data_IF_089601251615
#
_entry.id   IF_089601251615
#
_cell.length_a   1.000
_cell.length_b   1.000
_cell.length_c   1.000
_cell.angle_alpha   90.00
_cell.angle_beta   90.00
_cell.angle_gamma   90.00
#
_symmetry.space_group_name_H-M   'P 1'
#
loop_
_entity.id
_entity.type
_entity.pdbx_description
1 polymer ?
#
# COMPACT_ATOMS: atom_id res chain seq x y z
N UNK A 1 14.68 15.82 -27.61
CA UNK A 1 13.76 14.80 -27.37
C UNK A 1 12.60 15.23 -27.95
N UNK A 2 12.02 15.47 -29.01
CA UNK A 2 10.66 15.58 -29.53
C UNK A 2 9.70 14.48 -28.51
N UNK A 3 8.97 14.98 -27.91
CA UNK A 3 8.06 14.32 -27.22
C UNK A 3 6.93 13.95 -28.14
N UNK A 4 6.65 12.85 -28.77
CA UNK A 4 6.01 12.49 -29.68
C UNK A 4 4.49 12.34 -29.03
N UNK A 5 3.49 13.51 -28.67
CA UNK A 5 2.07 13.57 -28.94
C UNK A 5 1.14 11.98 -28.88
N UNK A 6 1.94 11.71 -30.04
CA UNK A 6 1.00 10.22 -30.88
C UNK A 6 0.94 9.08 -29.88
N UNK A 7 2.06 8.85 -29.02
CA UNK A 7 2.32 7.75 -28.39
C UNK A 7 1.41 7.82 -26.66
N UNK A 8 1.23 8.65 -26.77
CA UNK A 8 0.04 8.76 -25.45
C UNK A 8 -0.80 7.48 -25.01
N UNK A 9 -0.79 7.49 -23.89
CA UNK A 9 -1.72 5.92 -23.70
C UNK A 9 -2.87 6.32 -23.36
N UNK A 10 -4.05 6.62 -24.09
CA UNK A 10 -5.08 6.86 -24.05
C UNK A 10 -5.78 6.40 -22.75
N UNK A 11 -6.85 6.90 -21.66
CA UNK A 11 -7.16 6.41 -20.53
C UNK A 11 -8.40 5.40 -21.14
N UNK A 12 -8.63 4.30 -20.32
CA UNK A 12 -9.36 3.52 -20.30
C UNK A 12 -10.13 2.98 -19.65
N UNK A 13 -11.19 2.08 -19.30
CA UNK A 13 -11.58 1.33 -18.45
C UNK A 13 -10.69 0.47 -17.55
N UNK A 14 -9.94 -0.35 -18.39
CA UNK A 14 -9.37 -1.26 -18.09
C UNK A 14 -7.99 -1.19 -18.07
N UNK A 15 -7.59 0.55 -18.32
CA UNK A 15 -6.24 1.35 -18.11
C UNK A 15 -6.64 2.59 -17.54
N UNK A 16 -6.80 2.53 -16.38
CA UNK A 16 -7.77 4.00 -15.76
C UNK A 16 -6.73 5.29 -16.25
N UNK A 17 -5.19 4.81 -16.12
CA UNK A 17 -4.25 5.74 -16.10
C UNK A 17 -3.56 6.03 -17.52
N UNK A 18 -4.20 4.72 -18.44
CA UNK A 18 -3.37 4.82 -19.97
C UNK A 18 -2.36 3.81 -19.89
N UNK A 19 -1.77 3.96 -18.86
CA UNK A 19 -0.62 3.00 -18.57
C UNK A 19 -1.18 2.21 -17.89
N UNK A 20 -0.15 0.80 -17.46
CA UNK A 20 -0.58 -0.38 -16.80
C UNK A 20 0.25 -0.28 -15.45
N UNK A 21 0.08 0.37 -14.34
CA UNK A 21 0.49 0.57 -13.14
C UNK A 21 1.35 -1.11 -12.57
N UNK A 22 0.30 -1.82 -12.50
CA UNK A 22 1.00 -3.07 -12.23
C UNK A 22 1.95 -3.87 -12.61
N UNK A 23 2.25 -3.99 -13.68
CA UNK A 23 3.80 -4.62 -14.26
C UNK A 23 4.79 -3.87 -13.77
N UNK A 24 4.58 -2.35 -13.35
CA UNK A 24 5.77 -1.66 -13.05
C UNK A 24 6.03 -1.63 -11.31
N UNK A 25 4.69 -1.56 -10.69
CA UNK A 25 4.46 -2.38 -9.40
C UNK A 25 5.51 -3.51 -9.10
N UNK A 26 4.67 -4.37 -9.92
CA UNK A 26 5.49 -5.64 -9.54
C UNK A 26 7.04 -5.63 -9.53
N UNK A 27 7.34 -5.30 -10.95
CA UNK A 27 9.16 -5.15 -11.09
C UNK A 27 9.69 -4.13 -9.95
N UNK A 28 9.19 -3.39 -9.59
CA UNK A 28 9.89 -2.38 -8.46
C UNK A 28 9.71 -3.37 -6.88
N UNK A 29 8.48 -4.19 -6.71
CA UNK A 29 8.51 -4.62 -5.93
C UNK A 29 9.12 -5.60 -5.22
N UNK A 30 9.51 -6.87 -6.87
CA UNK A 30 10.37 -8.00 -6.73
C UNK A 30 11.98 -7.42 -6.60
N UNK A 31 12.26 -6.24 -6.95
CA UNK A 31 13.65 -5.91 -6.45
C UNK A 31 14.02 -5.49 -5.12
N UNK A 32 12.76 -4.83 -4.51
CA UNK A 32 12.68 -4.30 -3.14
C UNK A 32 12.88 -5.48 -1.90
N UNK A 33 11.59 -6.62 -2.27
CA UNK A 33 11.48 -7.58 -1.54
C UNK A 33 11.91 -9.19 -1.57
N UNK A 34 12.59 -9.00 -3.19
CA UNK A 34 13.30 -10.27 -3.26
C UNK A 34 12.50 -11.26 -3.84
N UNK A 35 11.42 -11.15 -4.08
CA UNK A 35 10.06 -11.74 -4.71
C UNK A 35 9.15 -11.50 -5.32
N UNK A 36 7.85 -11.85 -6.45
CA UNK A 36 7.64 -11.59 -6.76
C UNK A 36 6.04 -11.57 -6.28
N UNK A 37 4.89 -10.26 -6.07
CA UNK A 37 3.71 -9.69 -5.45
C UNK A 37 3.27 -10.95 -5.96
N UNK A 38 2.81 -11.17 -7.33
CA UNK A 38 2.52 -12.60 -7.30
C UNK A 38 2.25 -13.74 -6.75
N UNK A 39 3.62 -13.80 -5.97
CA UNK A 39 3.38 -15.24 -4.83
C UNK A 39 3.11 -15.43 -3.52
N UNK A 40 2.41 -13.97 -3.07
CA UNK A 40 2.39 -13.56 -2.42
C UNK A 40 0.87 -14.52 -1.73
N UNK A 41 1.04 -14.88 -0.90
CA UNK A 41 -0.87 -15.38 -0.20
C UNK A 41 -0.65 -15.21 1.21
N UNK A 42 -1.53 -14.72 1.78
CA UNK A 42 -2.12 -14.82 3.16
C UNK A 42 -2.18 -16.14 3.69
N UNK A 43 -1.16 -16.27 4.92
CA UNK A 43 -1.34 -17.56 5.08
C UNK A 43 -2.18 -17.11 6.82
N UNK A 44 -2.82 -17.30 7.49
CA UNK A 44 -3.03 -17.11 8.80
C UNK A 44 -2.01 -18.35 9.74
N UNK A 45 -1.40 -17.62 11.14
CA UNK A 45 -0.15 -18.01 11.57
C UNK A 45 1.35 -17.99 11.00
N UNK A 46 1.13 -17.31 9.94
CA UNK A 46 2.95 -17.37 9.20
C UNK A 46 2.78 -15.89 8.95
N UNK A 47 1.88 -15.36 8.12
CA UNK A 47 1.81 -13.89 7.76
C UNK A 47 1.98 -12.83 9.06
N UNK A 48 3.24 -12.24 8.83
CA UNK A 48 3.54 -10.65 9.93
C UNK A 48 1.95 -10.31 10.67
N UNK A 49 2.10 -10.68 11.69
CA UNK A 49 0.43 -9.91 12.48
C UNK A 49 -1.11 -10.44 12.28
N UNK A 50 -0.69 -12.02 11.45
CA UNK A 50 -1.74 -12.54 11.64
C UNK A 50 -2.06 -13.43 12.88
N UNK A 51 -1.73 -13.21 14.32
CA UNK A 51 -2.04 -13.88 15.17
C UNK A 51 -1.74 -12.90 16.39
N UNK A 52 -2.60 -13.58 17.13
CA UNK A 52 -3.28 -12.67 18.35
C UNK A 52 -1.66 -12.29 18.86
N UNK A 53 -0.88 -13.21 19.10
CA UNK A 53 0.48 -12.96 20.55
C UNK A 53 1.26 -12.16 19.77
N UNK A 54 1.42 -12.06 18.15
CA UNK A 54 2.46 -10.96 17.60
C UNK A 54 1.95 -9.51 17.94
N UNK A 55 0.43 -9.46 17.30
CA UNK A 55 -0.18 -7.89 17.52
C UNK A 55 -0.16 -7.18 18.77
N UNK A 56 -0.76 -8.03 20.22
CA UNK A 56 -0.37 -7.98 20.99
C UNK A 56 0.96 -7.58 21.55
N UNK A 57 1.70 -7.80 21.23
CA UNK A 57 3.10 -8.43 21.38
C UNK A 57 3.52 -6.58 20.44
N UNK A 58 3.78 -6.24 19.49
CA UNK A 58 3.27 -4.71 19.06
C UNK A 58 2.70 -3.75 19.60
N UNK A 59 1.37 -4.17 20.07
CA UNK A 59 0.64 -2.95 20.50
C UNK A 59 1.11 -2.81 21.69
N UNK A 60 1.81 -3.68 22.85
CA UNK A 60 2.39 -3.26 23.96
C UNK A 60 3.50 -2.96 23.93
N UNK A 61 4.56 -3.51 22.52
CA UNK A 61 5.79 -2.69 22.64
C UNK A 61 5.87 -1.11 22.27
N UNK A 62 4.68 -0.54 20.75
CA UNK A 62 4.51 0.25 20.67
C UNK A 62 4.05 1.49 21.65
N UNK A 63 2.79 1.13 22.89
CA UNK A 63 2.81 1.61 24.19
C UNK A 63 3.96 1.77 25.01
N UNK A 64 4.68 0.98 25.48
CA UNK A 64 6.08 1.83 26.46
C UNK A 64 6.98 2.10 25.30
N UNK A 65 7.48 1.64 24.44
CA UNK A 65 7.86 3.43 23.66
C UNK A 65 7.27 4.46 23.90
N UNK A 66 5.95 4.97 23.52
CA UNK A 66 5.48 6.28 23.30
C UNK A 66 5.86 6.39 24.77
N UNK A 67 5.01 5.75 25.91
CA UNK A 67 5.07 6.51 26.77
C UNK A 67 6.66 6.55 27.94
N UNK A 68 7.14 5.90 27.41
CA UNK A 68 8.59 5.41 28.06
C UNK A 68 9.05 6.63 27.35
N UNK A 69 9.00 6.78 26.29
CA UNK A 69 9.67 8.56 25.43
C UNK A 69 9.50 9.74 26.07
N UNK A 70 7.77 10.00 26.14
CA UNK A 70 7.36 10.80 27.12
C UNK A 70 8.31 11.00 28.63
N UNK A 71 8.24 9.93 28.82
CA UNK A 71 9.01 9.83 30.44
C UNK A 71 10.32 10.58 30.71
N UNK A 72 11.60 9.97 29.61
CA UNK A 72 12.54 10.59 28.81
C UNK A 72 12.39 11.29 28.75
N UNK A 73 11.95 12.48 27.97
CA UNK A 73 11.76 13.66 27.52
C UNK A 73 11.31 14.80 28.40
N UNK A 74 10.69 13.86 29.87
CA UNK A 74 9.76 15.31 30.64
C UNK A 74 10.88 16.58 31.27
N UNK A 75 12.04 16.36 31.34
CA UNK A 75 12.83 17.30 31.91
C UNK A 75 13.97 17.81 30.28
N UNK A 76 13.63 17.62 29.10
CA UNK A 76 13.99 17.93 27.88
C UNK A 76 13.73 18.79 26.90
N UNK A 77 14.12 20.01 26.46
CA UNK A 77 13.37 20.82 25.60
C UNK A 77 13.27 19.85 24.05
N UNK A 78 11.80 20.09 23.71
CA UNK A 78 11.31 19.16 22.65
C UNK A 78 12.35 19.40 21.37
N UNK A 79 12.82 18.45 20.85
CA UNK A 79 13.65 18.58 19.43
C UNK A 79 12.61 18.58 18.16
N UNK A 80 13.93 19.65 17.29
CA UNK A 80 13.37 20.00 16.64
C UNK A 80 14.02 19.24 15.10
N UNK A 81 12.74 18.44 14.76
CA UNK A 81 12.89 17.41 13.54
C UNK A 81 12.46 17.24 12.09
N UNK A 82 12.64 19.13 11.84
CA UNK A 82 11.41 19.57 10.62
C UNK A 82 12.20 18.82 9.15
N UNK A 83 12.83 18.47 8.95
CA UNK A 83 13.89 17.87 7.95
C UNK A 83 13.05 16.43 7.64
N UNK A 84 13.25 15.83 8.71
CA UNK A 84 13.11 14.48 8.97
C UNK A 84 11.57 14.18 8.96
N UNK A 85 10.38 14.96 9.67
CA UNK A 85 9.29 15.01 8.88
C UNK A 85 8.51 15.27 7.78
N UNK A 86 9.08 16.14 7.30
CA UNK A 86 9.44 16.55 6.07
C UNK A 86 9.51 15.17 4.98
N UNK A 87 10.45 14.65 5.06
CA UNK A 87 11.39 13.70 3.95
C UNK A 87 9.72 12.65 4.55
N UNK A 88 9.58 12.27 5.68
CA UNK A 88 8.87 11.26 6.17
C UNK A 88 6.87 11.12 5.74
N UNK A 89 6.53 12.75 6.17
CA UNK A 89 5.42 12.96 5.28
C UNK A 89 5.39 13.18 4.12
N UNK A 90 6.29 13.55 3.13
CA UNK A 90 6.29 13.41 1.84
C UNK A 90 6.28 11.49 1.08
N UNK A 91 7.14 11.10 1.79
CA UNK A 91 7.48 9.28 1.58
C UNK A 91 5.85 8.88 1.93
N UNK A 92 5.24 8.77 3.54
CA UNK A 92 4.22 8.64 3.04
C UNK A 92 2.60 8.94 2.31
N UNK A 93 2.81 10.29 1.65
CA UNK A 93 2.19 10.86 1.00
C UNK A 93 2.26 9.97 -0.60
N UNK A 94 3.44 10.02 -1.16
CA UNK A 94 3.76 9.39 -2.28
C UNK A 94 3.43 7.41 -2.23
N UNK A 95 3.83 6.87 -0.96
CA UNK A 95 3.37 5.67 -1.17
C UNK A 95 1.60 5.42 -1.17
N UNK A 96 1.42 6.52 -0.48
CA UNK A 96 -0.41 6.28 -0.40
C UNK A 96 -0.80 6.86 -1.93
N UNK A 97 -0.33 7.82 -2.54
CA UNK A 97 -0.72 7.95 -3.63
C UNK A 97 -0.50 6.67 -4.83
N UNK A 98 0.41 6.21 -4.44
CA UNK A 98 1.03 5.03 -5.66
C UNK A 98 0.06 4.03 -5.39
N UNK A 99 -0.50 3.37 -3.26
CA UNK A 99 -1.52 2.48 -3.50
C UNK A 99 -2.30 2.34 -3.88
N UNK A 100 -3.39 3.99 -4.01
CA UNK A 100 -4.44 4.30 -4.48
C UNK A 100 -4.60 4.58 -5.84
N UNK A 101 -3.80 4.54 -6.02
CA UNK A 101 -3.83 4.56 -7.98
C UNK A 101 -3.76 3.08 -8.27
N UNK A 102 -2.79 2.01 -8.14
CA UNK A 102 -3.12 0.87 -7.66
C UNK A 102 -4.46 -0.06 -7.66
N UNK A 103 -5.14 0.32 -6.36
CA UNK A 103 -6.50 0.07 -6.05
C UNK A 103 -6.98 0.49 -6.80
N UNK A 104 -7.42 2.14 -7.67
CA UNK A 104 -8.19 2.38 -8.58
C UNK A 104 -8.29 1.95 -9.91
N UNK A 105 -6.97 1.20 -10.28
CA UNK A 105 -6.53 0.48 -11.49
C UNK A 105 -6.64 -1.22 -11.69
N UNK A 106 -7.20 -1.79 -10.11
CA UNK A 106 -8.39 -3.14 -9.74
C UNK A 106 -9.33 -2.69 -9.79
N UNK A 107 -10.05 -1.78 -9.01
CA UNK A 107 -11.59 -1.58 -8.66
C UNK A 107 -12.47 -1.48 -9.49
N UNK A 108 -11.69 -0.15 -10.36
CA UNK A 108 -12.46 1.00 -11.32
C UNK A 108 -13.22 -0.30 -12.46
N UNK A 109 -12.60 -1.02 -13.21
CA UNK A 109 -13.48 -2.11 -13.95
C UNK A 109 -14.57 -3.02 -13.22
N UNK A 110 -14.02 -3.68 -12.63
CA UNK A 110 -14.71 -4.93 -11.59
C UNK A 110 -15.95 -3.78 -10.82
N UNK A 111 -16.02 -2.80 -10.44
CA UNK A 111 -16.85 -1.79 -9.82
C UNK A 111 -18.25 -1.70 -10.68
N UNK A 112 -17.13 -0.88 -12.06
CA UNK A 112 -18.35 -0.44 -13.41
C UNK A 112 -18.99 -1.62 -14.02
N UNK A 113 -18.22 -2.74 -14.08
CA UNK A 113 -18.50 -4.04 -14.64
C UNK A 113 -19.73 -4.88 -13.83
N UNK A 114 -19.24 -4.92 -12.63
CA UNK A 114 -20.27 -5.84 -12.28
C UNK A 114 -20.97 -5.25 -10.76
N UNK A 115 -20.91 -4.15 -10.28
CA UNK A 115 -21.45 -2.99 -9.56
C UNK A 115 -20.63 -3.52 -8.38
N UNK A 116 -21.00 -2.48 -6.92
CA UNK A 116 -20.53 -2.32 -5.98
C UNK A 116 -20.71 -3.89 -4.91
N UNK A 117 -22.30 -3.91 -5.13
CA UNK A 117 -22.45 -5.57 -4.55
C UNK A 117 -21.40 -6.70 -4.82
N UNK A 118 -21.02 -7.09 -6.21
CA UNK A 118 -20.36 -7.83 -6.19
C UNK A 118 -18.39 -7.71 -6.17
N UNK A 119 -18.34 -6.37 -6.41
CA UNK A 119 -16.92 -5.96 -5.26
C UNK A 119 -16.62 -6.26 -4.47
N UNK A 120 -17.86 -6.53 -2.93
CA UNK A 120 -18.09 -6.41 -1.60
C UNK A 120 -17.74 -8.03 -1.15
N UNK A 121 -19.05 -8.74 -2.19
CA UNK A 121 -19.79 -10.00 -1.55
C UNK A 121 -19.44 -11.10 -2.50
N UNK A 122 -18.36 -10.79 -3.46
CA UNK A 122 -18.14 -11.61 -4.29
C UNK A 122 -16.68 -11.90 -3.95
N UNK A 123 -15.84 -13.38 -3.69
CA UNK A 123 -14.49 -13.35 -3.51
C UNK A 123 -13.75 -12.73 -5.00
N UNK A 124 -13.98 -13.15 -6.84
CA UNK A 124 -13.74 -12.79 -7.66
C UNK A 124 -13.66 -10.96 -7.64
N UNK A 125 -14.65 -10.33 -6.71
CA UNK A 125 -14.88 -9.09 -6.76
C UNK A 125 -13.50 -8.22 -6.47
N UNK A 126 -14.15 -8.94 -4.45
CA UNK A 126 -12.81 -8.23 -3.64
C UNK A 126 -11.82 -8.74 -2.82
N UNK A 127 -11.39 -9.95 -3.95
CA UNK A 127 -10.49 -11.30 -3.18
C UNK A 127 -9.39 -11.35 -4.00
N UNK A 128 -9.32 -10.70 -5.20
CA UNK A 128 -8.58 -10.83 -6.58
C UNK A 128 -6.82 -11.19 -5.58
N UNK A 129 -5.85 -11.46 -6.31
CA UNK A 129 -4.63 -12.00 -6.17
C UNK A 129 -4.41 -10.33 -5.92
N UNK A 130 -3.83 -9.19 -7.15
CA UNK A 130 -3.47 -8.05 -6.91
C UNK A 130 -3.75 -7.33 -5.39
N UNK A 131 -5.42 -7.25 -5.73
CA UNK A 131 -6.03 -6.67 -4.23
C UNK A 131 -5.06 -7.02 -3.02
N UNK A 132 -5.52 -8.42 -2.82
CA UNK A 132 -4.87 -9.01 -1.60
C UNK A 132 -3.17 -8.55 -0.91
N UNK A 133 -2.46 -8.16 -2.64
CA UNK A 133 -1.10 -8.08 -2.14
C UNK A 133 -1.20 -6.57 -1.95
N UNK A 134 -1.91 -5.96 -2.35
CA UNK A 134 -2.11 -3.89 -1.87
C UNK A 134 -2.45 -3.65 -0.51
N UNK A 135 -3.36 -4.41 0.10
CA UNK A 135 -3.96 -4.14 1.23
C UNK A 135 -2.78 -4.66 2.40
N UNK A 136 -2.01 -5.64 2.40
CA UNK A 136 -0.44 -6.57 3.00
C UNK A 136 0.54 -5.87 2.73
#
# INVERSE_FOLDING_TARGET
>A
MSFDLSSIPIPSLDRPFGVELWPLFSKAYSTVAGFSPEDFSFTQGQTPMSTLNATLFSLASYYIIVFGGREIMRNRPAMKLNGMFLVHNLYLTLISGMLLALFIEQLLPTLWRNGIFFAICDVKGGWTDPLVVLYY
#
